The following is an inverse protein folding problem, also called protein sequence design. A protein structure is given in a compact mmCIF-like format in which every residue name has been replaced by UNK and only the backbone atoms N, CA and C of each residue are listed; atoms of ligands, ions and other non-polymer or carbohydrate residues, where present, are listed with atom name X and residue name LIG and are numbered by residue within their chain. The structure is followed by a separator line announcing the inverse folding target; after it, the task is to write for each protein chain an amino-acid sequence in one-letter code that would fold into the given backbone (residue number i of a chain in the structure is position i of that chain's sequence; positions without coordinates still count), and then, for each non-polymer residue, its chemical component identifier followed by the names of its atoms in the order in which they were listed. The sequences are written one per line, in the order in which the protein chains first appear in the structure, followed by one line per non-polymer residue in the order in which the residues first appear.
data_IF_369685777190
#
_entry.id   IF_369685777190
#
_cell.length_a   1.000
_cell.length_b   1.000
_cell.length_c   1.000
_cell.angle_alpha   90.00
_cell.angle_beta   90.00
_cell.angle_gamma   90.00
#
_symmetry.space_group_name_H-M   'P 1'
#
loop_
_entity.id
_entity.type
_entity.pdbx_description
1 polymer ?
#
# COMPACT_ATOMS: atom_id res chain seq x y z
N UNK A 1 -14.34 3.18 13.87
CA UNK A 1 -14.65 2.22 14.54
C UNK A 1 -15.97 2.35 15.50
N UNK A 2 -16.39 3.86 16.29
CA UNK A 2 -17.32 4.21 16.48
C UNK A 2 -18.82 4.59 15.71
N UNK A 3 -18.62 4.59 14.18
CA UNK A 3 -19.79 4.31 13.23
C UNK A 3 -19.56 6.27 13.09
N UNK A 4 -19.01 7.17 13.73
CA UNK A 4 -19.05 8.32 13.59
C UNK A 4 -18.63 8.99 11.56
N UNK A 5 -17.82 7.91 11.23
CA UNK A 5 -17.45 8.40 9.33
C UNK A 5 -17.68 7.10 8.73
N UNK A 6 -18.51 7.33 7.72
CA UNK A 6 -18.65 6.44 6.68
C UNK A 6 -17.88 5.53 5.68
N UNK A 7 -16.89 6.65 5.26
CA UNK A 7 -15.97 6.63 4.99
C UNK A 7 -14.42 7.09 5.11
N UNK A 8 -13.32 6.33 4.56
CA UNK A 8 -11.77 6.76 4.85
C UNK A 8 -10.94 6.21 3.98
N UNK A 9 -10.37 7.34 3.53
CA UNK A 9 -9.32 7.41 2.62
C UNK A 9 -8.01 6.18 3.55
N UNK A 10 -7.27 4.95 2.85
CA UNK A 10 -6.49 4.52 4.05
C UNK A 10 -6.29 3.43 2.90
N UNK A 11 -5.28 2.45 3.25
CA UNK A 11 -4.90 1.37 2.81
C UNK A 11 -5.66 0.22 3.14
N UNK A 12 -6.07 -0.85 2.21
CA UNK A 12 -6.57 -2.01 2.28
C UNK A 12 -6.29 -2.90 3.88
N UNK A 13 -4.78 -2.63 4.70
CA UNK A 13 -5.09 -3.23 5.58
C UNK A 13 -5.30 -2.74 6.94
N UNK A 14 -6.09 -1.55 6.94
CA UNK A 14 -7.05 -1.11 7.72
C UNK A 14 -8.20 -1.51 7.97
N UNK A 15 -8.32 -2.42 7.30
CA UNK A 15 -9.56 -3.28 7.42
C UNK A 15 -9.75 -4.10 8.72
N UNK A 16 -8.71 -4.86 8.48
CA UNK A 16 -8.73 -6.06 9.49
C UNK A 16 -7.99 -5.59 10.66
N UNK A 17 -7.29 -4.21 11.09
CA UNK A 17 -7.23 -3.52 11.99
C UNK A 17 -8.66 -2.62 12.35
N UNK A 18 -9.41 -2.24 11.81
CA UNK A 18 -10.43 -1.93 12.30
C UNK A 18 -11.45 -3.05 13.03
N UNK A 19 -11.38 -4.36 12.24
CA UNK A 19 -11.88 -5.50 12.40
C UNK A 19 -11.59 -6.04 13.96
N UNK A 20 -10.60 -6.26 14.00
CA UNK A 20 -9.62 -6.46 15.35
C UNK A 20 -10.80 -5.81 16.41
N UNK A 21 -10.91 -4.69 16.03
CA UNK A 21 -11.41 -3.50 17.29
C UNK A 21 -13.25 -3.95 17.25
N UNK A 22 -13.73 -3.89 16.36
CA UNK A 22 -15.25 -3.98 16.53
C UNK A 22 -15.40 -5.19 15.35
N UNK A 23 -15.53 -6.63 15.72
CA UNK A 23 -15.78 -7.65 14.49
C UNK A 23 -17.11 -7.50 13.96
N UNK A 24 -18.17 -6.43 14.44
CA UNK A 24 -19.48 -6.59 13.95
C UNK A 24 -19.26 -5.71 12.93
N UNK A 25 -18.57 -4.90 12.50
CA UNK A 25 -17.94 -3.68 11.49
C UNK A 25 -18.44 -4.67 10.34
N UNK A 26 -19.46 -4.28 9.20
CA UNK A 26 -18.99 -4.57 7.98
C UNK A 26 -18.18 -3.13 6.73
N UNK A 27 -17.59 -3.63 6.49
CA UNK A 27 -16.58 -2.74 5.85
C UNK A 27 -15.94 -3.52 4.27
N UNK A 28 -16.70 -2.64 3.13
CA UNK A 28 -16.13 -3.15 2.05
C UNK A 28 -14.79 -2.11 2.04
N UNK A 29 -13.85 -2.25 0.66
CA UNK A 29 -12.75 -1.65 0.51
C UNK A 29 -13.04 -1.72 -1.04
N UNK A 30 -12.76 -0.22 -1.65
CA UNK A 30 -12.33 -0.06 -3.51
C UNK A 30 -11.74 1.22 -3.23
N UNK A 31 -11.37 1.37 -4.69
CA UNK A 31 -10.41 1.83 -4.78
C UNK A 31 -11.17 3.81 -5.61
N UNK A 32 -10.07 4.55 -5.33
CA UNK A 32 -10.85 5.82 -5.67
C UNK A 32 -10.94 6.13 -6.95
N UNK A 33 -12.51 6.05 -7.45
CA UNK A 33 -12.96 6.47 -8.73
C UNK A 33 -12.01 7.57 -9.37
N UNK A 34 -11.85 7.58 -10.46
CA UNK A 34 -11.60 7.90 -11.17
C UNK A 34 -12.76 8.48 -12.21
N UNK A 35 -12.51 9.14 -13.48
CA UNK A 35 -13.89 9.68 -14.37
C UNK A 35 -14.92 8.67 -14.79
N UNK A 36 -14.29 7.55 -14.86
CA UNK A 36 -15.03 6.14 -15.94
C UNK A 36 -14.90 5.11 -14.73
N UNK A 37 -15.25 4.46 -14.51
CA UNK A 37 -15.27 2.81 -14.30
C UNK A 37 -13.75 2.15 -14.46
N UNK A 38 -13.61 2.35 -16.79
CA UNK A 38 -12.41 1.62 -16.47
C UNK A 38 -10.99 1.79 -16.52
N UNK A 39 -11.33 3.50 -16.18
CA UNK A 39 -10.29 4.80 -15.61
C UNK A 39 -9.30 4.26 -14.44
N UNK A 40 -10.26 3.79 -13.36
CA UNK A 40 -10.28 3.80 -12.08
C UNK A 40 -9.03 2.50 -11.74
N UNK A 41 -8.15 3.30 -11.25
CA UNK A 41 -6.74 2.28 -10.76
C UNK A 41 -6.87 1.93 -9.50
N UNK A 42 -6.47 0.45 -8.89
CA UNK A 42 -6.01 0.73 -8.00
C UNK A 42 -4.47 0.75 -7.58
N UNK A 43 -4.13 1.88 -6.46
CA UNK A 43 -2.44 2.09 -6.53
C UNK A 43 -2.13 0.92 -5.55
N UNK A 44 -0.97 0.36 -5.98
CA UNK A 44 -0.24 -1.01 -5.73
C UNK A 44 0.84 -0.58 -5.90
N UNK A 45 1.57 -1.09 -4.65
CA UNK A 45 3.39 -1.60 -4.86
C UNK A 45 3.20 -2.07 -3.61
N UNK A 46 5.21 -2.07 -3.49
CA UNK A 46 5.86 -3.26 -1.71
C UNK A 46 4.90 -2.26 -0.70
N UNK A 47 4.31 -2.70 -0.09
CA UNK A 47 3.99 -2.21 1.34
C UNK A 47 5.09 -3.01 2.20
N UNK A 48 5.80 -4.16 2.15
CA UNK A 48 6.80 -4.90 3.24
C UNK A 48 7.59 -5.55 2.43
N UNK A 49 8.92 -5.69 2.76
CA UNK A 49 10.13 -5.89 1.91
C UNK A 49 10.66 -7.11 3.67
N UNK A 50 10.90 -8.31 3.09
CA UNK A 50 11.52 -9.37 4.28
C UNK A 50 13.41 -8.79 3.32
N UNK A 51 14.19 -8.46 4.61
CA UNK A 51 15.41 -8.49 4.13
C UNK A 51 16.43 -9.30 4.69
N UNK A 52 17.74 -9.40 4.20
CA UNK A 52 18.53 -10.71 4.56
C UNK A 52 20.15 -9.22 4.40
N UNK A 53 20.32 -9.38 5.84
CA UNK A 53 21.66 -8.59 6.02
C UNK A 53 22.66 -9.16 5.23
N UNK A 54 23.03 -8.06 4.68
CA UNK A 54 24.43 -8.38 3.89
C UNK A 54 25.87 -8.90 4.70
N UNK A 55 25.55 -8.44 5.85
CA UNK A 55 26.81 -8.92 7.06
C UNK A 55 26.48 -10.20 7.42
N UNK A 56 25.34 -10.63 7.60
CA UNK A 56 25.25 -12.03 8.13
C UNK A 56 26.14 -13.05 7.74
N UNK A 57 26.53 -13.71 8.52
CA UNK A 57 27.27 -15.05 8.12
C UNK A 57 27.00 -16.30 7.00
N UNK A 58 27.17 -17.00 6.10
CA UNK A 58 26.72 -17.87 5.62
C UNK A 58 25.33 -18.92 6.21
N UNK A 59 25.70 -18.89 7.01
CA UNK A 59 24.92 -19.76 8.28
C UNK A 59 23.57 -19.23 8.24
N UNK A 60 23.66 -17.97 9.10
CA UNK A 60 22.54 -17.34 9.02
C UNK A 60 21.83 -16.67 7.75
N UNK A 61 22.38 -16.27 6.87
CA UNK A 61 22.04 -16.35 5.17
C UNK A 61 20.62 -17.25 4.86
N UNK A 62 22.33 -18.44 4.66
CA UNK A 62 21.15 -20.13 4.68
C UNK A 62 19.82 -20.23 5.25
N UNK A 63 20.11 -20.43 6.42
CA UNK A 63 18.87 -19.96 7.68
C UNK A 63 17.66 -18.77 6.86
N UNK A 64 17.88 -17.78 6.98
CA UNK A 64 16.68 -16.42 6.58
C UNK A 64 15.95 -17.34 4.90
N UNK A 65 16.71 -17.77 4.14
CA UNK A 65 17.13 -18.08 3.22
C UNK A 65 15.72 -19.25 2.81
N UNK A 66 16.07 -20.35 3.97
CA UNK A 66 15.27 -21.35 3.93
C UNK A 66 14.20 -20.63 4.47
N UNK A 67 13.83 -19.99 5.65
CA UNK A 67 12.65 -19.43 6.19
C UNK A 67 11.93 -18.63 4.74
N UNK A 68 12.24 -17.48 3.80
CA UNK A 68 12.11 -17.23 2.97
C UNK A 68 10.98 -17.91 1.72
N UNK A 69 11.73 -19.52 2.06
CA UNK A 69 11.54 -20.32 0.55
C UNK A 69 10.45 -20.81 1.13
N UNK A 70 10.33 -20.78 2.85
CA UNK A 70 8.77 -21.41 3.78
C UNK A 70 7.74 -20.67 3.46
N UNK A 71 7.77 -19.14 3.84
CA UNK A 71 6.81 -18.32 3.20
C UNK A 71 6.44 -17.82 2.35
N UNK A 72 7.24 -18.44 0.93
CA UNK A 72 6.71 -18.45 -0.58
C UNK A 72 6.36 -19.36 -0.90
N UNK A 73 6.51 -21.00 0.17
CA UNK A 73 5.35 -21.87 0.08
C UNK A 73 3.47 -21.48 -0.50
N UNK A 74 2.97 -21.80 -1.30
CA UNK A 74 1.59 -21.34 -1.66
C UNK A 74 0.51 -21.97 -0.26
N UNK A 75 0.91 -22.72 0.64
CA UNK A 75 0.13 -23.33 1.55
C UNK A 75 0.62 -21.97 2.87
N UNK A 76 1.79 -21.66 2.76
CA UNK A 76 2.30 -20.69 3.94
C UNK A 76 1.86 -19.21 3.45
N UNK A 77 1.80 -19.07 2.32
CA UNK A 77 1.65 -17.76 1.97
C UNK A 77 0.14 -17.41 1.85
N UNK A 78 -0.49 -18.35 1.92
CA UNK A 78 -2.32 -18.27 2.19
C UNK A 78 -2.12 -17.75 3.46
N UNK A 79 -1.96 -18.62 4.24
CA UNK A 79 -1.91 -18.47 5.68
C UNK A 79 -1.45 -16.56 6.03
N UNK A 80 -0.56 -16.47 5.60
CA UNK A 80 -0.11 -15.04 5.48
C UNK A 80 -1.09 -14.65 5.40
N UNK A 81 -1.29 -14.63 4.11
CA UNK A 81 -2.39 -13.74 3.35
C UNK A 81 -3.76 -13.38 4.28
N UNK A 82 -4.63 -14.53 4.62
CA UNK A 82 -5.50 -14.66 5.43
C UNK A 82 -5.50 -13.82 6.49
N UNK A 83 -4.51 -14.11 6.98
CA UNK A 83 -4.17 -13.14 8.38
C UNK A 83 -3.82 -11.25 8.25
N UNK A 84 -3.15 -11.17 6.91
CA UNK A 84 -2.74 -9.88 6.62
C UNK A 84 -3.59 -8.96 6.61
N UNK A 85 -4.70 -9.56 5.77
CA UNK A 85 -5.47 -9.05 4.87
C UNK A 85 -4.96 -7.99 4.07
N UNK A 86 -4.11 -8.40 3.19
CA UNK A 86 -3.20 -7.77 1.97
C UNK A 86 -3.38 -9.03 0.78
N UNK A 87 -3.50 -8.64 -0.73
CA UNK A 87 -3.32 -9.04 -1.66
C UNK A 87 -1.79 -9.52 -1.47
N UNK A 88 -1.73 -11.28 -1.61
CA UNK A 88 -0.25 -11.69 -1.86
C UNK A 88 0.74 -11.40 -3.04
N UNK A 89 1.87 -11.47 -3.24
CA UNK A 89 2.95 -11.49 -4.19
C UNK A 89 3.13 -12.44 -4.67
N UNK A 90 3.17 -13.97 -3.91
CA UNK A 90 2.41 -15.25 -4.34
C UNK A 90 2.03 -15.69 -5.63
N UNK A 91 2.10 -15.89 -6.50
CA UNK A 91 0.87 -16.81 -8.12
C UNK A 91 0.24 -17.72 -6.81
N UNK A 92 -0.99 -17.75 -7.72
CA UNK A 92 -2.29 -18.56 -7.13
C UNK A 92 -2.71 -17.95 -5.38
N UNK A 93 -2.20 -17.30 -4.69
CA UNK A 93 -2.30 -17.04 -3.94
C UNK A 93 -3.24 -15.70 -3.61
N UNK A 94 -4.55 -15.83 -2.91
CA UNK A 94 -5.31 -14.60 -2.77
C UNK A 94 -6.31 -14.58 -1.90
N UNK A 95 -6.42 -13.27 -1.26
CA UNK A 95 -7.29 -13.24 0.15
C UNK A 95 -8.51 -14.02 0.00
N UNK A 96 -8.69 -14.53 1.15
CA UNK A 96 -10.40 -15.13 0.76
C UNK A 96 -11.51 -14.17 2.21
N UNK A 97 -10.68 -12.60 2.09
CA UNK A 97 -11.73 -11.92 2.54
C UNK A 97 -12.88 -11.10 1.50
N UNK A 98 -14.07 -11.19 1.66
CA UNK A 98 -14.86 -10.69 0.71
C UNK A 98 -14.92 -9.22 0.41
N UNK A 99 -14.39 -8.83 1.67
CA UNK A 99 -14.27 -7.33 1.41
C UNK A 99 -12.83 -6.57 0.69
N UNK A 100 -12.18 -7.49 0.59
CA UNK A 100 -11.03 -6.88 -0.53
C UNK A 100 -11.21 -7.37 -1.92
N UNK A 101 -12.36 -8.07 -1.98
CA UNK A 101 -12.02 -8.70 -3.20
C UNK A 101 -12.21 -7.61 -4.74
N UNK A 102 -13.14 -6.65 -4.34
CA UNK A 102 -13.29 -5.60 -5.53
C UNK A 102 -11.51 -5.28 -5.88
N UNK A 103 -11.18 -4.92 -4.62
CA UNK A 103 -9.00 -4.64 -5.03
C UNK A 103 -8.70 -6.20 -5.53
N UNK A 104 -8.52 -6.95 -5.39
CA UNK A 104 -8.63 -8.13 -5.72
C UNK A 104 -8.46 -8.60 -7.12
N UNK A 105 -9.88 -8.39 -7.53
CA UNK A 105 -10.37 -8.54 -9.00
C UNK A 105 -9.24 -7.27 -9.93
N UNK A 106 -9.29 -5.92 -9.04
CA UNK A 106 -8.61 -5.29 -10.19
C UNK A 106 -7.09 -5.62 -10.27
N UNK A 107 -6.07 -5.82 -9.40
CA UNK A 107 -4.95 -6.16 -9.53
C UNK A 107 -5.05 -7.62 -10.00
N UNK A 108 -5.80 -8.41 -10.33
CA UNK A 108 -6.00 -9.73 -11.09
C UNK A 108 -6.04 -9.08 -12.57
N UNK A 109 -6.70 -7.77 -12.78
CA UNK A 109 -7.13 -7.10 -14.21
C UNK A 109 -5.85 -6.58 -14.59
N UNK A 110 -4.70 -6.66 -14.09
CA UNK A 110 -3.84 -5.57 -14.01
C UNK A 110 -3.80 -4.01 -14.45
N UNK A 111 -5.25 -3.66 -13.49
CA UNK A 111 -6.06 -2.12 -13.19
C UNK A 111 -5.18 -1.75 -11.62
N UNK A 112 -3.89 -1.39 -12.57
CA UNK A 112 -3.31 -0.97 -11.10
C UNK A 112 -2.26 0.28 -11.72
N UNK A 113 -1.42 1.10 -10.42
CA UNK A 113 -0.47 2.04 -10.72
C UNK A 113 0.38 2.02 -9.33
N UNK A 114 1.64 2.12 -10.02
CA UNK A 114 2.12 2.27 -8.53
C UNK A 114 2.46 3.43 -7.85
N UNK A 115 2.61 2.86 -6.56
CA UNK A 115 2.44 3.70 -5.69
C UNK A 115 3.73 4.77 -5.81
N UNK A 116 3.46 5.97 -5.63
CA UNK A 116 4.44 6.96 -5.71
C UNK A 116 5.91 7.33 -4.68
N UNK A 117 5.14 6.88 -3.69
CA UNK A 117 6.37 6.50 -2.78
C UNK A 117 7.51 5.66 -3.21
N UNK A 118 6.89 4.47 -3.94
CA UNK A 118 7.93 3.54 -4.43
C UNK A 118 9.23 3.89 -5.83
N UNK A 119 8.27 4.90 -6.45
CA UNK A 119 9.12 5.30 -7.61
C UNK A 119 10.15 6.42 -7.59
N UNK A 120 9.65 7.29 -6.83
CA UNK A 120 10.38 8.55 -5.95
C UNK A 120 11.43 8.62 -5.48
N UNK A 121 12.51 9.34 -5.09
CA UNK A 121 13.26 9.24 -4.14
C UNK A 121 12.83 9.92 -2.82
N UNK A 122 12.95 9.40 -1.24
CA UNK A 122 12.37 9.38 -0.03
C UNK A 122 12.40 10.87 -0.03
N UNK A 123 13.39 11.85 -0.41
CA UNK A 123 13.32 13.20 -0.27
C UNK A 123 12.58 14.16 -0.81
N UNK A 124 12.15 13.52 -1.76
CA UNK A 124 11.48 14.41 -2.77
C UNK A 124 10.15 14.23 -1.97
N UNK A 125 9.74 12.67 -1.70
CA UNK A 125 8.37 12.43 -1.02
C UNK A 125 8.11 13.30 0.26
N UNK A 126 9.30 13.24 0.96
CA UNK A 126 9.28 14.00 2.18
C UNK A 126 8.66 15.26 2.04
N UNK A 127 9.66 16.03 1.26
CA UNK A 127 9.10 17.21 0.91
C UNK A 127 7.76 17.94 0.43
N UNK A 128 7.19 17.05 -0.08
CA UNK A 128 6.08 16.38 -0.90
C UNK A 128 4.93 16.96 0.15
N UNK A 129 5.33 15.81 1.62
CA UNK A 129 4.01 16.04 2.42
C UNK A 129 4.17 17.14 3.16
N UNK A 130 5.74 17.96 3.58
CA UNK A 130 5.39 19.05 3.98
C UNK A 130 4.84 19.92 3.33
N UNK A 131 5.18 20.23 1.87
CA UNK A 131 4.30 20.99 0.81
C UNK A 131 2.74 20.91 0.78
N UNK A 132 2.14 19.78 1.09
CA UNK A 132 0.65 19.44 1.35
C UNK A 132 0.03 19.75 2.55
N UNK A 133 1.25 19.63 3.78
CA UNK A 133 0.34 20.46 4.96
C UNK A 133 0.70 21.75 5.21
N UNK A 134 1.39 22.40 4.31
CA UNK A 134 1.35 23.64 4.52
C UNK A 134 -0.04 24.24 3.33
N UNK A 135 -0.85 23.19 2.47
CA UNK A 135 -2.16 23.23 2.27
C UNK A 135 -3.27 24.13 3.24
N UNK A 136 -3.25 23.01 4.43
CA UNK A 136 -4.23 23.07 5.58
C UNK A 136 -4.55 24.05 6.20
N UNK A 137 -2.99 24.99 5.73
CA UNK A 137 -3.15 26.20 6.81
C UNK A 137 -3.56 27.41 5.99
N UNK A 138 -3.58 27.25 4.15
CA UNK A 138 -3.79 28.73 3.70
C UNK A 138 -5.11 28.44 2.53
N UNK A 139 -5.32 27.13 2.13
CA UNK A 139 -6.38 26.09 1.43
C UNK A 139 -5.99 26.88 -0.26
N UNK A 140 -4.70 27.11 -0.09
CA UNK A 140 -4.41 27.94 -2.11
C UNK A 140 -3.68 26.80 -2.47
N UNK A 141 -4.68 26.20 -3.60
CA UNK A 141 -4.21 25.02 -4.46
C UNK A 141 -2.94 25.57 -5.56
N UNK A 142 -3.03 26.73 -6.03
CA UNK A 142 -2.18 26.97 -6.75
C UNK A 142 -0.38 27.16 -6.50
N UNK A 143 -0.86 27.61 -5.17
CA UNK A 143 0.71 27.90 -4.38
C UNK A 143 0.80 26.17 -4.49
N UNK A 144 0.23 25.85 -3.62
CA UNK A 144 1.07 24.25 -3.03
C UNK A 144 1.13 23.79 -4.43
N UNK A 145 0.84 23.50 -5.53
CA UNK A 145 1.27 23.17 -6.91
C UNK A 145 2.44 23.67 -7.21
N UNK A 146 2.59 24.87 -7.43
CA UNK A 146 3.77 25.75 -7.53
C UNK A 146 4.78 25.22 -6.62
N UNK A 147 4.56 24.46 -5.36
CA UNK A 147 5.66 24.63 -4.11
C UNK A 147 6.14 23.00 -4.83
N UNK A 148 4.63 22.25 -4.92
CA UNK A 148 5.25 20.75 -5.56
C UNK A 148 6.20 20.36 -6.63
N UNK A 149 6.04 21.10 -7.33
CA UNK A 149 6.97 21.53 -8.69
C UNK A 149 8.26 21.98 -8.30
N UNK A 150 8.71 23.08 -7.37
CA UNK A 150 9.71 23.18 -7.09
C UNK A 150 10.73 22.47 -6.30
N UNK A 151 9.79 21.68 -5.38
CA UNK A 151 10.58 20.76 -4.75
C UNK A 151 10.84 19.26 -5.15
N UNK A 152 10.27 19.39 -6.23
CA UNK A 152 10.55 17.90 -7.32
C UNK A 152 11.81 18.32 -7.98
N UNK A 153 11.63 19.93 -8.45
CA UNK A 153 12.95 20.49 -9.62
C UNK A 153 14.33 20.31 -8.29
N UNK A 154 14.18 20.73 -7.41
CA UNK A 154 15.22 20.75 -6.42
C UNK A 154 16.08 19.23 -6.03
N UNK A 155 15.26 18.40 -5.87
CA UNK A 155 15.51 16.99 -5.53
C UNK A 155 15.95 15.82 -6.95
N UNK A 156 15.55 16.35 -7.97
CA UNK A 156 15.75 15.99 -9.16
C UNK A 156 17.53 16.55 -10.07
N UNK A 157 17.66 17.11 -9.28
CA UNK A 157 18.67 18.02 -9.83
C UNK A 157 20.24 18.02 -8.63
N UNK A 158 20.17 16.84 -7.71
CA UNK A 158 21.18 16.52 -6.43
C UNK A 158 21.65 14.66 -7.32
#
# INVERSE_FOLDING_TARGET
VNGEYAMTITGSYARGTIQSINPNLEIGVFPLPNDTYDDTKCLSGIDAAICVSAQASDKEKDAAYRFLSYLADPENAQIFCDNDGAPSCITGVTSNDDGLKPMVDMINAGKTHDWMASTIDNNVTTDLYNVVQGFWANKDVDAVMKDMDASIEISSAQ
#
